data_IF_128540105267
#
_entry.id   IF_128540105267
#
_cell.length_a   1.000
_cell.length_b   1.000
_cell.length_c   1.000
_cell.angle_alpha   90.00
_cell.angle_beta   90.00
_cell.angle_gamma   90.00
#
_symmetry.space_group_name_H-M   'P 1'
#
loop_
_entity.id
_entity.type
_entity.pdbx_description
1 polymer ?
#
# COMPACT_ATOMS: atom_id res chain seq x y z
N UNK A 1 4.48 12.47 -11.68
CA UNK A 1 3.52 12.10 -13.30
C UNK A 1 2.42 12.47 -12.72
N UNK A 2 1.74 12.64 -13.70
CA UNK A 2 0.15 12.84 -13.66
C UNK A 2 -0.59 11.55 -13.52
N UNK A 3 -0.96 10.94 -12.77
CA UNK A 3 -1.72 9.24 -12.32
C UNK A 3 -2.88 9.45 -13.66
N UNK A 4 -4.26 10.62 -13.38
CA UNK A 4 -5.30 10.62 -14.14
C UNK A 4 -4.62 10.71 -15.49
N UNK A 5 -4.05 11.57 -15.94
CA UNK A 5 -3.24 11.43 -17.59
C UNK A 5 -2.88 10.25 -18.17
N UNK A 6 -2.40 9.44 -16.89
CA UNK A 6 -1.81 7.68 -17.83
C UNK A 6 -2.78 6.55 -17.72
N UNK A 7 -4.32 7.23 -16.87
CA UNK A 7 -4.79 6.45 -16.39
C UNK A 7 -6.40 6.45 -17.53
N UNK A 8 -5.79 7.73 -17.94
CA UNK A 8 -7.64 8.44 -19.01
C UNK A 8 -7.98 7.39 -19.56
N UNK A 9 -6.96 6.76 -20.57
CA UNK A 9 -7.33 5.62 -21.77
C UNK A 9 -7.39 4.57 -21.34
N UNK A 10 -7.69 3.78 -19.87
CA UNK A 10 -8.42 2.72 -19.88
C UNK A 10 -9.57 2.53 -20.01
N UNK A 11 -9.83 1.56 -20.47
CA UNK A 11 -11.10 0.31 -21.50
C UNK A 11 -12.39 0.29 -20.05
N UNK A 12 -13.26 0.73 -20.16
CA UNK A 12 -14.12 0.76 -19.14
C UNK A 12 -15.15 -0.85 -19.27
N UNK A 13 -15.19 -1.10 -18.50
CA UNK A 13 -16.31 -2.31 -18.55
C UNK A 13 -17.58 -1.73 -18.89
N UNK A 14 -18.00 -0.82 -19.05
CA UNK A 14 -18.86 -0.75 -19.89
C UNK A 14 -20.30 -0.94 -20.00
N UNK A 15 -20.65 -1.35 -18.22
CA UNK A 15 -22.14 -2.31 -18.50
C UNK A 15 -21.56 -2.70 -16.77
N UNK A 16 -22.65 -3.57 -16.01
CA UNK A 16 -23.05 -4.34 -14.53
C UNK A 16 -21.56 -5.12 -14.62
N UNK A 17 -21.07 -4.34 -13.53
CA UNK A 17 -20.26 -5.10 -12.79
C UNK A 17 -20.62 -6.52 -12.19
N UNK A 18 -19.77 -7.64 -12.67
CA UNK A 18 -20.19 -9.30 -12.18
C UNK A 18 -19.50 -9.14 -10.34
N UNK A 19 -20.22 -9.02 -9.65
CA UNK A 19 -19.88 -9.12 -8.33
C UNK A 19 -21.38 -9.64 -7.16
N UNK A 20 -20.78 -9.72 -6.21
CA UNK A 20 -21.28 -10.33 -5.09
C UNK A 20 -22.47 -9.33 -5.08
N UNK A 21 -23.59 -9.80 -5.11
CA UNK A 21 -25.16 -9.17 -4.76
C UNK A 21 -25.18 -9.16 -3.45
N UNK A 22 -24.84 -9.38 -2.41
CA UNK A 22 -24.66 -9.54 -1.36
C UNK A 22 -24.55 -8.33 -0.54
N UNK A 23 -23.05 -8.16 -1.31
CA UNK A 23 -21.88 -6.66 -0.30
C UNK A 23 -22.52 -5.91 -1.28
N UNK A 24 -22.36 -5.94 -2.72
CA UNK A 24 -23.17 -4.49 -3.27
C UNK A 24 -24.64 -4.09 -3.86
N UNK A 25 -25.08 -3.16 -3.99
CA UNK A 25 -26.34 -3.21 -4.74
C UNK A 25 -25.98 -3.14 -6.31
N UNK A 26 -26.69 -3.33 -7.06
CA UNK A 26 -26.55 -3.07 -8.36
C UNK A 26 -26.52 -2.11 -8.80
N UNK A 27 -26.70 -0.79 -8.41
CA UNK A 27 -26.15 0.28 -8.45
C UNK A 27 -24.77 0.33 -8.06
N UNK A 28 -24.19 -0.05 -7.19
CA UNK A 28 -23.24 0.57 -6.95
C UNK A 28 -21.90 -1.16 -7.73
N UNK A 29 -22.62 -1.79 -8.45
CA UNK A 29 -22.17 -2.68 -9.72
C UNK A 29 -21.89 -1.81 -10.93
N UNK A 30 -22.91 -1.29 -11.13
CA UNK A 30 -23.31 -0.20 -12.17
C UNK A 30 -22.38 0.93 -12.21
N UNK A 31 -22.28 1.12 -10.78
CA UNK A 31 -21.00 2.68 -10.95
C UNK A 31 -20.09 2.07 -10.64
N UNK A 32 -19.31 1.61 -10.53
CA UNK A 32 -18.20 1.02 -10.59
C UNK A 32 -17.57 0.62 -11.97
N UNK A 33 -18.74 -0.37 -12.76
CA UNK A 33 -18.24 -0.64 -14.63
C UNK A 33 -18.66 1.21 -15.39
N UNK A 34 -18.89 2.39 -14.54
CA UNK A 34 -19.19 3.31 -15.21
C UNK A 34 -17.62 4.38 -15.27
N UNK A 35 -18.02 5.66 -15.31
CA UNK A 35 -17.26 6.70 -15.18
C UNK A 35 -16.69 6.66 -13.91
N UNK A 36 -14.85 6.62 -13.27
CA UNK A 36 -14.41 6.60 -12.31
C UNK A 36 -14.79 7.90 -11.80
N UNK A 37 -14.83 8.78 -12.24
CA UNK A 37 -15.86 9.95 -10.85
C UNK A 37 -16.84 10.62 -10.91
N UNK A 38 -17.74 9.10 -10.89
CA UNK A 38 -18.85 9.44 -10.26
C UNK A 38 -19.11 8.44 -9.01
N UNK A 39 -18.09 7.89 -9.04
CA UNK A 39 -18.11 6.18 -8.00
C UNK A 39 -17.69 7.59 -6.25
N UNK A 40 -18.58 6.79 -5.47
CA UNK A 40 -18.65 7.61 -3.99
C UNK A 40 -17.13 7.30 -4.03
N UNK A 41 -16.45 7.49 -2.84
CA UNK A 41 -15.09 7.48 -2.29
C UNK A 41 -14.75 6.00 -1.45
N UNK A 42 -16.54 6.34 -0.57
CA UNK A 42 -16.64 5.01 0.16
C UNK A 42 -16.53 3.83 -0.60
N UNK A 43 -17.43 3.97 -1.92
CA UNK A 43 -17.55 2.81 -2.89
C UNK A 43 -15.72 2.04 -3.46
N UNK A 44 -15.50 3.38 -3.39
CA UNK A 44 -14.12 2.97 -4.34
C UNK A 44 -13.38 2.49 -3.10
N UNK A 45 -12.90 2.73 -1.98
CA UNK A 45 -12.80 1.82 -0.78
C UNK A 45 -13.09 0.88 -0.39
N UNK A 46 -14.66 0.48 -0.66
CA UNK A 46 -14.90 -0.73 -0.37
C UNK A 46 -14.51 -1.72 -1.50
N UNK A 47 -14.36 -1.25 -2.85
CA UNK A 47 -14.23 -2.54 -3.79
C UNK A 47 -12.71 -2.21 -3.58
N UNK A 48 -11.83 -1.64 -3.37
CA UNK A 48 -10.15 -1.82 -3.05
C UNK A 48 -10.16 -2.64 -1.82
N UNK A 49 -10.65 -2.58 -1.23
CA UNK A 49 -10.23 -3.61 0.37
C UNK A 49 -11.34 -4.85 0.40
N UNK A 50 -12.06 -5.17 0.02
CA UNK A 50 -12.90 -6.26 -0.77
C UNK A 50 -12.04 -7.40 -1.01
N UNK A 51 -12.11 -8.84 -0.84
CA UNK A 51 -11.53 -10.10 -0.95
C UNK A 51 -12.20 -9.69 -2.10
N UNK A 52 -11.44 -11.08 -3.22
CA UNK A 52 -11.16 -11.02 -4.58
C UNK A 52 -11.91 -12.42 -5.25
N UNK A 53 -12.95 -12.75 -4.36
CA UNK A 53 -13.33 -13.89 -4.35
C UNK A 53 -15.09 -13.95 -5.00
N UNK A 54 -15.20 -11.92 -4.23
CA UNK A 54 -16.56 -11.56 -4.25
C UNK A 54 -16.90 -10.73 -6.34
N UNK A 55 -15.59 -10.88 -7.04
CA UNK A 55 -15.42 -10.21 -7.88
C UNK A 55 -15.49 -11.17 -9.35
N UNK A 56 -16.04 -10.73 -10.53
CA UNK A 56 -15.32 -11.44 -11.51
C UNK A 56 -13.80 -11.49 -11.89
N UNK A 57 -13.11 -11.95 -12.06
CA UNK A 57 -11.46 -12.22 -12.36
C UNK A 57 -11.22 -11.65 -14.20
N UNK A 58 -12.18 -11.54 -14.90
CA UNK A 58 -12.42 -11.00 -16.40
C UNK A 58 -12.65 -9.51 -15.77
N UNK A 59 -12.98 -9.19 -15.18
CA UNK A 59 -13.07 -7.08 -14.94
C UNK A 59 -12.57 -6.56 -14.25
N UNK A 60 -12.58 -7.43 -13.35
CA UNK A 60 -11.34 -6.55 -11.90
C UNK A 60 -10.24 -5.93 -12.37
N UNK A 61 -9.65 -6.32 -12.96
CA UNK A 61 -8.39 -5.70 -13.66
C UNK A 61 -8.67 -4.64 -14.45
N UNK A 62 -9.82 -4.24 -15.32
CA UNK A 62 -10.65 -3.15 -15.50
C UNK A 62 -10.87 -2.08 -14.58
N UNK A 63 -11.58 -2.58 -13.85
CA UNK A 63 -11.97 -1.88 -12.99
C UNK A 63 -10.94 -1.22 -11.89
N UNK A 64 -10.04 -2.08 -11.26
CA UNK A 64 -9.03 -1.61 -10.89
C UNK A 64 -8.34 -0.40 -11.71
N UNK A 65 -7.99 -0.89 -12.54
CA UNK A 65 -6.81 0.48 -13.27
C UNK A 65 -7.89 1.52 -13.34
N UNK A 66 -9.24 1.02 -13.69
CA UNK A 66 -10.01 2.23 -13.98
C UNK A 66 -10.48 3.47 -12.89
N UNK A 67 -9.94 2.78 -11.70
CA UNK A 67 -9.87 3.07 -10.38
C UNK A 67 -8.62 3.68 -9.79
N UNK A 68 -7.59 3.57 -10.74
CA UNK A 68 -6.32 3.56 -10.02
C UNK A 68 -5.44 4.97 -9.27
N UNK A 69 -5.87 5.82 -9.83
CA UNK A 69 -5.73 7.49 -9.51
C UNK A 69 -6.53 7.54 -7.84
N UNK A 70 -7.99 7.17 -7.78
CA UNK A 70 -8.69 7.51 -7.05
C UNK A 70 -8.74 6.09 -5.28
N UNK A 71 -8.14 5.21 -5.66
CA UNK A 71 -7.62 4.40 -5.15
C UNK A 71 -5.86 4.74 -4.08
N UNK A 72 -5.08 5.16 -5.04
CA UNK A 72 -4.13 5.80 -4.32
C UNK A 72 -4.43 7.27 -3.23
N UNK A 73 -5.06 7.78 -4.07
CA UNK A 73 -5.37 9.17 -3.28
C UNK A 73 -6.27 8.96 -2.31
N UNK A 74 -7.15 8.27 -2.20
CA UNK A 74 -7.81 7.38 -0.95
C UNK A 74 -6.32 6.68 0.63
N UNK A 75 -5.54 5.87 -0.14
CA UNK A 75 -4.58 5.09 0.35
C UNK A 75 -3.92 6.30 1.00
N UNK A 76 -3.78 7.68 0.61
CA UNK A 76 -2.61 8.67 0.90
C UNK A 76 -3.07 9.36 1.92
N UNK A 77 -4.71 9.14 1.94
CA UNK A 77 -5.36 9.94 3.28
C UNK A 77 -5.83 9.06 4.56
N UNK A 78 -6.02 7.69 3.97
CA UNK A 78 -6.22 6.82 4.95
C UNK A 78 -5.37 5.52 4.42
N UNK A 79 -4.00 5.27 5.26
CA UNK A 79 -3.75 4.31 4.64
C UNK A 79 -3.83 3.03 5.87
N UNK A 80 -4.21 1.88 4.47
CA UNK A 80 -4.94 0.69 4.92
C UNK A 80 -3.98 -0.17 4.55
N UNK A 81 -3.29 -1.52 4.68
CA UNK A 81 -2.33 -2.47 4.55
C UNK A 81 -3.69 -3.24 3.17
N UNK A 82 -4.85 -3.17 3.41
CA UNK A 82 -5.90 -4.14 2.85
C UNK A 82 -5.78 -3.30 1.25
N UNK A 83 -5.87 -2.31 1.04
CA UNK A 83 -6.53 -1.54 -0.64
C UNK A 83 -5.90 -1.94 -1.35
N UNK A 84 -4.14 -2.54 -1.34
CA UNK A 84 -3.50 -2.73 -2.71
C UNK A 84 -3.42 -4.41 -2.95
N UNK A 85 -4.10 -4.67 -1.65
CA UNK A 85 -4.26 -6.47 -1.50
C UNK A 85 -4.35 -6.74 -3.14
N UNK A 86 -5.65 -6.50 -3.95
CA UNK A 86 -6.27 -7.09 -4.65
C UNK A 86 -5.40 -6.66 -6.83
N UNK A 87 -3.90 -5.93 -5.99
CA UNK A 87 -3.39 -5.57 -7.53
C UNK A 87 -2.79 -6.59 -8.01
N UNK A 88 -2.46 -7.63 -7.42
CA UNK A 88 -2.17 -9.21 -8.04
C UNK A 88 -3.42 -10.06 -8.46
N UNK A 89 -4.49 -10.25 -8.14
CA UNK A 89 -5.28 -10.47 -8.88
C UNK A 89 -6.10 -9.25 -10.23
N UNK A 90 -5.83 -7.84 -10.16
CA UNK A 90 -6.02 -7.51 -11.07
C UNK A 90 -5.07 -7.90 -12.10
N UNK A 91 -3.71 -8.53 -12.03
CA UNK A 91 -2.55 -8.67 -13.07
C UNK A 91 -1.83 -7.60 -13.47
N UNK A 92 -1.80 -7.17 -12.16
CA UNK A 92 -0.84 -5.63 -12.72
C UNK A 92 0.67 -6.12 -13.23
N UNK A 93 1.38 -7.09 -13.17
CA UNK A 93 2.66 -7.40 -13.66
C UNK A 93 2.24 -7.21 -15.18
N UNK A 94 1.12 -7.58 -15.73
CA UNK A 94 0.49 -7.52 -17.38
C UNK A 94 0.24 -6.42 -17.96
N UNK A 95 0.24 -5.16 -17.12
CA UNK A 95 -0.24 -4.08 -17.54
C UNK A 95 1.16 -3.08 -18.28
N UNK A 96 0.38 -2.20 -19.15
CA UNK A 96 1.65 -1.48 -19.50
C UNK A 96 2.36 -0.48 -18.75
N UNK A 97 3.83 -0.43 -19.31
CA UNK A 97 4.94 -0.18 -18.72
C UNK A 97 4.86 0.90 -17.79
N UNK A 98 4.19 2.12 -18.85
CA UNK A 98 3.56 3.06 -18.45
C UNK A 98 2.91 3.38 -17.07
N UNK A 99 1.89 2.83 -17.27
CA UNK A 99 0.93 2.47 -15.70
C UNK A 99 1.39 1.80 -14.72
N UNK A 100 2.62 0.80 -15.10
CA UNK A 100 3.08 0.25 -13.98
C UNK A 100 4.03 0.99 -13.14
N UNK A 101 4.84 2.14 -13.68
CA UNK A 101 6.34 2.84 -13.60
C UNK A 101 5.21 4.32 -12.93
N UNK A 102 4.16 4.72 -13.28
CA UNK A 102 3.04 5.53 -12.54
C UNK A 102 3.04 4.82 -10.88
N UNK A 103 2.28 3.77 -10.89
CA UNK A 103 1.55 3.18 -9.70
C UNK A 103 2.56 3.36 -8.79
N UNK A 104 4.19 2.70 -8.98
CA UNK A 104 5.15 2.38 -8.38
C UNK A 104 5.76 3.90 -7.78
N UNK A 105 5.74 4.99 -8.93
CA UNK A 105 6.09 6.52 -8.31
C UNK A 105 5.22 6.87 -7.68
N UNK A 106 4.03 6.97 -7.46
CA UNK A 106 3.02 7.77 -7.02
C UNK A 106 3.64 6.79 -5.60
N UNK A 107 3.31 5.27 -5.57
CA UNK A 107 3.49 5.30 -3.95
C UNK A 107 4.48 5.56 -3.14
N UNK A 108 5.66 5.85 -4.03
CA UNK A 108 7.00 6.51 -3.22
C UNK A 108 6.73 7.74 -2.74
N UNK A 109 5.89 8.74 -3.56
CA UNK A 109 5.67 9.83 -3.33
C UNK A 109 4.16 10.19 -2.35
N UNK A 110 3.70 9.30 -1.95
CA UNK A 110 2.33 9.01 -1.01
C UNK A 110 3.71 8.85 0.07
N UNK A 111 4.92 7.33 0.65
CA UNK A 111 6.00 7.32 1.30
C UNK A 111 6.36 8.87 1.53
N UNK A 112 7.43 9.34 0.79
CA UNK A 112 8.05 10.22 1.08
C UNK A 112 7.12 11.60 2.37
N UNK A 113 5.95 12.24 1.23
CA UNK A 113 5.15 12.27 1.66
C UNK A 113 4.70 12.35 3.40
N UNK A 114 4.47 11.14 3.23
CA UNK A 114 3.60 10.54 4.56
C UNK A 114 5.15 10.63 5.75
N UNK A 115 6.33 10.50 5.38
CA UNK A 115 7.67 10.15 6.28
C UNK A 115 8.31 11.31 6.82
N UNK A 116 7.54 12.45 6.23
CA UNK A 116 8.20 14.23 6.27
C UNK A 116 6.78 14.42 6.75
N UNK A 117 5.97 14.17 7.21
CA UNK A 117 4.93 14.33 7.95
C UNK A 117 4.73 13.69 9.08
N UNK A 118 3.11 14.36 9.91
CA UNK A 118 2.96 13.70 11.53
C UNK A 118 2.03 12.67 11.38
N UNK A 119 2.62 11.31 10.90
CA UNK A 119 1.87 10.13 10.58
C UNK A 119 2.22 9.11 12.19
N UNK A 120 0.97 8.26 12.46
CA UNK A 120 1.43 7.35 13.59
C UNK A 120 2.18 6.25 12.67
N UNK A 121 2.88 5.76 13.78
CA UNK A 121 3.59 4.58 13.44
C UNK A 121 2.78 3.50 12.89
N UNK A 122 1.47 3.36 12.69
CA UNK A 122 0.20 2.20 12.14
C UNK A 122 0.38 2.69 11.34
N UNK A 123 0.20 3.82 10.88
CA UNK A 123 -0.52 4.30 9.10
C UNK A 123 0.96 4.40 8.53
N UNK A 124 2.22 4.33 9.09
CA UNK A 124 3.11 4.15 8.44
C UNK A 124 3.67 2.50 8.12
N UNK A 125 3.59 1.88 9.15
CA UNK A 125 3.55 0.44 8.69
C UNK A 125 2.40 -0.12 7.71
N UNK A 126 1.53 0.17 7.75
CA UNK A 126 -0.02 -0.07 6.68
C UNK A 126 0.68 0.44 5.39
N UNK A 127 0.80 1.57 5.17
CA UNK A 127 1.74 2.26 3.85
C UNK A 127 2.82 1.15 3.55
N UNK A 128 3.98 0.68 4.01
CA UNK A 128 4.77 0.17 3.71
C UNK A 128 4.46 -1.71 3.09
N UNK A 129 3.34 -1.88 3.87
CA UNK A 129 2.52 -3.17 3.65
C UNK A 129 1.77 -2.98 2.34
N UNK A 130 0.86 -2.18 2.46
CA UNK A 130 0.73 -1.78 1.09
C UNK A 130 1.26 -1.81 -0.33
N UNK A 131 2.66 -0.79 0.00
CA UNK A 131 3.27 -0.61 -1.12
C UNK A 131 3.82 -2.30 -1.54
N UNK A 132 3.72 -3.13 -0.50
CA UNK A 132 4.51 -4.79 -0.45
C UNK A 132 3.65 -5.22 -1.50
N UNK A 133 2.04 -4.80 -1.74
CA UNK A 133 1.66 -5.58 -2.67
C UNK A 133 1.12 -5.15 -4.14
N UNK A 134 2.32 -4.00 -4.68
CA UNK A 134 2.29 -3.88 -5.48
C UNK A 134 3.22 -4.85 -6.48
N UNK A 135 4.38 -5.31 -5.88
CA UNK A 135 4.88 -5.68 -6.88
C UNK A 135 5.53 -7.44 -5.65
N UNK A 136 4.28 -7.59 -5.12
CA UNK A 136 4.39 -8.91 -4.29
C UNK A 136 6.03 -8.98 -3.27
N UNK A 137 6.56 -8.06 -2.73
CA UNK A 137 7.76 -7.79 -2.51
C UNK A 137 7.87 -6.86 -1.38
N UNK A 138 8.50 -7.23 -0.18
CA UNK A 138 8.75 -5.87 0.77
C UNK A 138 10.19 -5.61 0.35
N UNK A 139 11.44 -6.37 -0.17
CA UNK A 139 12.81 -6.00 0.00
C UNK A 139 12.96 -4.53 -0.60
N UNK A 140 12.64 -4.31 -2.19
CA UNK A 140 12.31 -2.86 -2.05
C UNK A 140 11.95 -1.39 -2.05
N UNK A 141 10.80 -2.11 -1.22
CA UNK A 141 9.90 -0.63 -0.09
C UNK A 141 11.01 -0.50 0.88
N UNK A 142 11.67 -1.59 1.46
CA UNK A 142 12.46 -0.93 2.39
C UNK A 142 13.61 -0.39 2.30
N UNK A 143 14.34 -0.91 0.77
CA UNK A 143 15.31 -0.82 0.14
C UNK A 143 15.09 1.02 -0.01
N UNK A 144 14.06 1.78 -0.40
CA UNK A 144 13.43 2.58 -0.33
C UNK A 144 13.39 3.41 0.21
N UNK A 145 12.81 3.34 1.80
CA UNK A 145 13.26 4.02 3.08
C UNK A 145 14.10 4.43 3.48
N UNK A 146 15.26 3.69 3.23
CA UNK A 146 16.76 3.72 3.25
C UNK A 146 17.28 5.07 2.39
N UNK A 147 16.37 5.45 1.25
CA UNK A 147 16.80 6.54 0.65
C UNK A 147 16.37 7.85 0.64
N UNK A 148 15.76 7.47 1.52
CA UNK A 148 14.77 8.62 2.65
C UNK A 148 15.85 9.88 3.25
N UNK A 149 15.59 11.02 3.14
CA UNK A 149 16.34 12.04 4.06
C UNK A 149 16.33 12.31 5.31
N UNK A 150 17.30 12.47 5.95
CA UNK A 150 17.16 12.80 7.59
C UNK A 150 15.93 13.89 7.78
N UNK A 151 15.81 14.11 7.11
CA UNK A 151 13.70 14.64 7.91
C UNK A 151 13.04 13.16 8.03
N UNK A 152 12.97 13.03 7.28
CA UNK A 152 12.36 11.05 7.59
C UNK A 152 12.74 10.87 9.22
N UNK A 153 13.96 10.58 9.54
CA UNK A 153 14.32 9.73 10.40
C UNK A 153 13.43 9.51 11.75
N UNK A 154 12.78 10.85 11.97
CA UNK A 154 11.72 10.86 13.34
C UNK A 154 10.65 9.70 13.29
N UNK A 155 9.98 9.89 11.62
CA UNK A 155 8.93 8.35 11.09
C UNK A 155 10.04 7.27 11.19
N UNK A 156 11.36 6.90 10.28
CA UNK A 156 11.54 5.65 10.80
C UNK A 156 11.90 5.54 12.18
N UNK A 157 12.07 5.88 12.80
CA UNK A 157 12.63 5.74 14.52
C UNK A 157 11.33 5.16 14.95
N UNK A 158 9.60 5.79 14.61
CA UNK A 158 8.45 5.32 14.72
C UNK A 158 8.42 3.97 14.53
N UNK A 159 8.54 3.71 13.05
CA UNK A 159 7.78 2.42 12.27
C UNK A 159 8.68 1.29 13.01
N UNK A 160 10.05 1.84 13.24
CA UNK A 160 11.15 0.68 13.46
C UNK A 160 10.69 0.29 15.13
N UNK A 161 10.32 1.04 16.18
CA UNK A 161 10.00 0.78 17.32
C UNK A 161 8.64 0.12 17.02
N UNK A 162 8.11 0.59 16.45
CA UNK A 162 6.07 -0.31 16.37
C UNK A 162 6.65 -1.38 16.08
N UNK A 163 7.23 -1.94 14.69
CA UNK A 163 7.21 -3.15 14.57
C UNK A 163 8.54 -3.58 15.28
N UNK A 164 9.42 -3.44 16.17
CA UNK A 164 10.42 -4.22 16.64
C UNK A 164 9.50 -4.90 18.10
N UNK A 165 8.26 -4.02 18.66
CA UNK A 165 7.25 -4.31 19.58
C UNK A 165 6.24 -5.35 18.83
N UNK A 166 5.71 -5.13 17.81
CA UNK A 166 5.01 -6.33 17.02
C UNK A 166 5.33 -7.42 16.63
N UNK A 167 7.13 -7.53 16.30
CA UNK A 167 7.64 -8.81 16.82
C UNK A 167 7.81 -9.72 18.21
N UNK A 168 7.71 -8.50 19.08
CA UNK A 168 7.85 -9.14 20.44
C UNK A 168 7.24 -10.19 20.53
N UNK A 169 5.71 -9.64 20.31
CA UNK A 169 4.62 -10.00 20.77
C UNK A 169 4.23 -10.93 19.47
N UNK A 170 5.38 -11.63 18.85
CA UNK A 170 4.41 -12.36 17.77
C UNK A 170 3.73 -12.19 16.81
N UNK A 171 2.78 -10.95 16.35
CA UNK A 171 2.19 -10.20 15.70
C UNK A 171 2.34 -10.23 14.42
N UNK A 172 3.89 -9.89 13.63
CA UNK A 172 4.34 -9.51 12.37
C UNK A 172 3.95 -10.77 11.68
N UNK A 173 3.78 -12.07 11.94
CA UNK A 173 2.91 -12.94 11.32
C UNK A 173 1.62 -12.83 10.53
N UNK A 174 0.88 -12.06 11.44
CA UNK A 174 -0.33 -11.86 10.73
C UNK A 174 -0.81 -10.80 9.90
N UNK A 175 0.37 -9.87 9.35
CA UNK A 175 0.72 -9.39 8.11
C UNK A 175 1.02 -9.83 7.21
N UNK A 176 1.08 -11.40 6.87
CA UNK A 176 1.81 -12.39 5.95
C UNK A 176 0.46 -12.66 4.89
N UNK A 177 0.49 -11.28 4.34
CA UNK A 177 -0.44 -11.61 2.90
C UNK A 177 0.21 -11.58 1.51
N UNK A 178 1.55 -11.78 1.42
CA UNK A 178 2.90 -12.33 0.60
C UNK A 178 4.09 -12.93 1.34
N UNK A 179 4.88 -13.29 0.61
CA UNK A 179 6.52 -14.21 0.87
C UNK A 179 6.62 -13.76 2.12
N UNK A 180 7.08 -14.73 3.12
CA UNK A 180 8.01 -14.17 4.46
C UNK A 180 8.91 -12.91 4.69
N UNK A 181 7.89 -11.88 5.08
CA UNK A 181 8.64 -10.50 4.97
C UNK A 181 8.78 -10.81 6.61
N UNK A 182 8.44 -10.99 7.37
CA UNK A 182 8.67 -10.80 9.08
C UNK A 182 10.69 -10.86 8.81
N UNK A 183 11.43 -12.04 8.15
CA UNK A 183 12.71 -11.99 8.22
C UNK A 183 13.22 -10.81 7.67
N UNK A 184 12.72 -10.22 6.27
CA UNK A 184 13.03 -8.79 5.61
C UNK A 184 13.13 -7.99 6.75
N UNK A 185 11.85 -8.18 7.66
CA UNK A 185 11.72 -6.30 8.13
C UNK A 185 12.71 -6.55 9.52
N UNK A 186 12.68 -7.98 10.20
CA UNK A 186 14.26 -8.19 11.18
C UNK A 186 15.58 -7.83 10.70
N UNK A 187 15.98 -8.16 9.40
CA UNK A 187 16.97 -8.06 8.54
C UNK A 187 17.01 -5.90 8.40
N UNK A 188 16.24 -5.55 8.33
CA UNK A 188 16.09 -4.18 7.81
C UNK A 188 16.56 -3.79 9.75
N UNK A 189 15.81 -4.26 10.37
CA UNK A 189 16.05 -3.69 11.82
C UNK A 189 17.20 -3.81 12.28
N UNK A 190 17.82 -5.02 12.43
CA UNK A 190 19.51 -5.00 12.17
C UNK A 190 20.57 -4.43 11.58
N UNK A 191 19.94 -3.50 10.14
CA UNK A 191 20.86 -2.93 9.69
C UNK A 191 21.46 -1.86 9.88
N UNK A 192 23.18 -2.04 9.65
CA UNK A 192 23.62 -0.97 10.27
C UNK A 192 23.38 0.73 9.83
N UNK A 193 22.45 0.75 8.60
CA UNK A 193 22.12 1.89 7.65
C UNK A 193 20.61 2.38 8.80
N UNK A 194 20.14 1.63 9.29
CA UNK A 194 18.76 2.21 10.25
C UNK A 194 19.67 2.50 11.58
N UNK A 195 20.63 1.74 12.05
CA UNK A 195 21.68 2.12 13.29
C UNK A 195 22.09 3.43 13.30
N UNK A 196 22.43 3.63 12.11
CA UNK A 196 23.34 5.35 11.55
C UNK A 196 22.15 6.08 11.95
N UNK A 197 20.58 5.95 11.34
CA UNK A 197 19.66 6.68 11.45
C UNK A 197 19.23 7.33 13.11
N UNK A 198 19.14 5.99 13.62
CA UNK A 198 19.03 6.05 15.41
C UNK A 198 19.58 6.80 15.65
N UNK A 199 20.51 6.49 15.64
CA UNK A 199 21.46 7.34 16.49
C UNK A 199 21.39 8.77 16.33
N UNK A 200 21.48 8.90 14.70
CA UNK A 200 21.83 10.41 14.58
C UNK A 200 20.63 11.54 15.09
N UNK A 201 19.01 10.64 15.28
CA UNK A 201 17.91 11.06 15.29
C UNK A 201 17.55 11.42 16.84
N UNK A 202 18.68 10.26 17.63
CA UNK A 202 18.67 10.62 19.12
C UNK A 202 17.23 9.24 19.58
N UNK A 203 17.12 8.57 19.13
CA UNK A 203 15.63 7.35 18.89
C UNK A 203 16.07 6.71 20.00
N UNK A 204 16.62 6.58 21.10
CA UNK A 204 17.15 5.45 22.33
C UNK A 204 15.68 4.26 22.73
N UNK A 205 14.45 4.89 22.56
CA UNK A 205 13.39 4.08 22.32
C UNK A 205 13.19 2.86 21.58
N UNK A 206 13.41 3.57 20.32
CA UNK A 206 13.50 2.44 19.28
C UNK A 206 14.58 1.48 19.23
N UNK A 207 15.86 1.97 19.46
CA UNK A 207 16.63 1.00 19.84
C UNK A 207 16.47 -0.12 20.81
N UNK A 208 16.74 0.12 21.59
CA UNK A 208 15.65 -0.36 23.00
C UNK A 208 14.48 -1.51 22.72
N UNK A 209 13.95 -1.28 22.16
CA UNK A 209 12.54 -2.33 21.54
C UNK A 209 13.74 -3.12 20.57
N UNK A 210 14.29 -2.74 19.44
CA UNK A 210 14.64 -3.60 18.95
C UNK A 210 15.66 -4.37 19.45
N UNK A 211 16.60 -4.24 20.64
CA UNK A 211 17.64 -4.96 21.21
C UNK A 211 16.34 -5.82 22.22
N UNK A 212 15.28 -6.00 21.81
CA UNK A 212 14.49 -7.11 22.94
C UNK A 212 13.64 -8.15 21.85
N UNK A 213 13.91 -7.82 20.99
CA UNK A 213 13.62 -8.88 19.91
C UNK A 213 14.15 -10.14 19.99
#
# INVERSE_FOLDING_TARGET
>A
MDLDQVFAGVPRVGGKVEGCTYCYSESDLDLLGGDPAEVPDDLVGSFATEVTDHWSADQYGLIWRGLAPRILTLLAAQPDELILRGLAYARFSTWPAEEQAAIRQAMREIIATAFTGDKSAHRLASLICAAAHIDQQMAPWLAYLDTLGADADAAIARLAENWARTETKGTLAWWQYFEDSAPLIRDWLYSDALWERLTRAGADDAKIAIGWM
#
